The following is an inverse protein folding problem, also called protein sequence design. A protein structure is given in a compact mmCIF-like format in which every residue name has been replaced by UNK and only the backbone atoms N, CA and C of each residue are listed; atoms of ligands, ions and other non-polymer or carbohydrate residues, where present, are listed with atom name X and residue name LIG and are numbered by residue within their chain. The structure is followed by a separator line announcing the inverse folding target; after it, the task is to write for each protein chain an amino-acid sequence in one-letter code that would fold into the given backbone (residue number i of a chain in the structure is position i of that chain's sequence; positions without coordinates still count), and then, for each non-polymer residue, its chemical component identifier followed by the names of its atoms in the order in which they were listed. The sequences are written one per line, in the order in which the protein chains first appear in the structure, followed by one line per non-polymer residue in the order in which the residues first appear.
data_IF_072255217770
#
_entry.id   IF_072255217770
#
_cell.length_a   1.000
_cell.length_b   1.000
_cell.length_c   1.000
_cell.angle_alpha   90.00
_cell.angle_beta   90.00
_cell.angle_gamma   90.00
#
_symmetry.space_group_name_H-M   'P 1'
#
loop_
_entity.id
_entity.type
_entity.pdbx_description
1 polymer ?
#
# COMPACT_ATOMS: atom_id res chain seq x y z
N UNK A 1 -22.73 -54.12 -29.06
CA UNK A 1 -24.17 -52.68 -27.60
C UNK A 1 -24.48 -51.60 -29.03
N UNK A 2 -25.68 -51.34 -29.36
CA UNK A 2 -25.79 -49.95 -29.32
C UNK A 2 -24.82 -48.94 -28.69
N UNK A 3 -24.60 -47.50 -29.18
CA UNK A 3 -24.99 -46.65 -30.25
C UNK A 3 -23.66 -45.81 -30.50
N UNK A 4 -23.47 -45.13 -31.76
CA UNK A 4 -24.21 -44.47 -32.60
C UNK A 4 -24.10 -43.14 -32.41
N UNK A 5 -24.01 -42.32 -33.19
CA UNK A 5 -24.24 -40.90 -33.70
C UNK A 5 -24.30 -39.63 -32.67
N UNK A 6 -23.93 -38.58 -33.01
CA UNK A 6 -23.20 -37.80 -34.41
C UNK A 6 -22.71 -36.17 -34.44
N UNK A 7 -22.15 -35.84 -35.29
CA UNK A 7 -22.06 -34.26 -35.25
C UNK A 7 -22.40 -33.42 -34.41
N UNK A 8 -22.09 -31.71 -34.87
CA UNK A 8 -21.44 -31.05 -35.54
C UNK A 8 -20.55 -29.59 -35.12
N UNK A 9 -20.34 -28.77 -36.10
CA UNK A 9 -19.55 -27.63 -36.27
C UNK A 9 -20.68 -26.71 -35.97
N UNK A 10 -20.66 -25.83 -34.92
CA UNK A 10 -21.45 -24.35 -35.01
C UNK A 10 -20.53 -23.01 -34.52
N UNK A 11 -20.13 -22.40 -35.24
CA UNK A 11 -19.64 -21.36 -35.41
C UNK A 11 -20.59 -20.34 -35.07
N UNK A 12 -20.21 -19.15 -34.23
CA UNK A 12 -21.12 -18.64 -33.83
C UNK A 12 -20.62 -17.32 -33.82
N UNK A 13 -20.73 -16.33 -34.52
CA UNK A 13 -19.71 -14.37 -34.59
C UNK A 13 -20.95 -14.08 -34.95
N UNK A 14 -21.92 -13.48 -33.70
CA UNK A 14 -22.90 -12.31 -34.05
C UNK A 14 -22.68 -11.93 -32.43
N UNK A 15 -22.59 -10.76 -32.22
CA UNK A 15 -22.44 -9.27 -33.05
C UNK A 15 -21.97 -8.34 -31.48
N UNK A 16 -21.87 -7.14 -32.44
CA UNK A 16 -21.70 -6.14 -31.35
C UNK A 16 -23.10 -5.11 -31.18
N UNK A 17 -22.63 -4.55 -29.82
CA UNK A 17 -23.81 -3.86 -29.07
C UNK A 17 -23.77 -2.64 -27.75
N UNK A 18 -23.25 -1.80 -28.48
CA UNK A 18 -23.09 -0.35 -28.06
C UNK A 18 -24.34 0.17 -27.35
N UNK A 19 -25.40 -0.12 -26.46
CA UNK A 19 -26.48 0.53 -26.11
C UNK A 19 -26.38 0.06 -24.33
N UNK A 20 -26.61 1.52 -23.53
CA UNK A 20 -27.72 1.50 -22.83
C UNK A 20 -27.77 1.16 -21.22
N UNK A 21 -27.09 2.18 -20.53
CA UNK A 21 -27.24 1.97 -19.46
C UNK A 21 -28.55 1.13 -18.41
N UNK A 22 -27.77 0.10 -17.75
CA UNK A 22 -28.12 0.18 -16.31
C UNK A 22 -26.63 0.04 -15.58
N UNK A 23 -27.03 0.91 -14.81
CA UNK A 23 -25.59 0.47 -13.54
C UNK A 23 -25.94 -0.29 -12.90
N UNK A 24 -24.74 -1.17 -13.11
CA UNK A 24 -24.62 -2.74 -11.67
C UNK A 24 -24.34 -2.42 -11.05
N UNK A 25 -25.35 -2.63 -10.62
CA UNK A 25 -25.86 -2.60 -8.55
C UNK A 25 -24.42 -3.82 -8.51
N UNK A 26 -23.49 -2.62 -7.49
CA UNK A 26 -22.29 -3.80 -7.03
C UNK A 26 -22.79 -4.81 -6.16
N UNK A 27 -22.84 -5.91 -6.33
CA UNK A 27 -23.18 -7.32 -5.77
C UNK A 27 -22.66 -7.22 -4.58
N UNK A 28 -23.17 -7.21 -3.36
CA UNK A 28 -22.18 -8.05 -2.55
C UNK A 28 -21.56 -8.78 -1.88
N UNK A 29 -20.53 -9.51 -3.24
CA UNK A 29 -20.26 -10.15 -3.35
C UNK A 29 -18.67 -9.82 -2.96
N UNK A 30 -18.65 -10.81 -1.42
CA UNK A 30 -17.37 -10.80 -1.41
C UNK A 30 -16.37 -11.47 -1.71
N UNK A 31 -15.68 -11.41 -3.16
CA UNK A 31 -14.83 -12.08 -3.33
C UNK A 31 -13.64 -11.10 -2.76
N UNK A 32 -13.00 -11.50 -1.52
CA UNK A 32 -11.53 -10.81 -0.66
C UNK A 32 -10.45 -10.59 -1.61
N UNK A 33 -10.37 -10.02 -3.01
CA UNK A 33 -9.34 -9.20 -3.01
C UNK A 33 -8.79 -8.22 -1.74
N UNK A 34 -7.63 -8.67 -1.22
CA UNK A 34 -6.51 -8.14 0.21
C UNK A 34 -6.31 -6.34 -0.38
N UNK A 35 -7.34 -5.96 0.16
CA UNK A 35 -6.74 -4.29 0.43
C UNK A 35 -5.30 -4.27 0.32
N UNK A 36 -4.87 -2.94 -0.30
CA UNK A 36 -3.35 -2.52 -0.64
C UNK A 36 -2.55 -2.54 0.82
N UNK A 37 -3.26 -2.41 2.01
CA UNK A 37 -2.73 -2.56 3.27
C UNK A 37 -2.56 -3.56 4.04
N UNK A 38 -3.45 -4.69 3.83
CA UNK A 38 -3.79 -6.19 4.26
C UNK A 38 -2.39 -6.73 3.85
N UNK A 39 -1.90 -6.21 2.97
CA UNK A 39 -0.42 -7.14 2.17
C UNK A 39 1.03 -6.46 3.54
N UNK A 40 0.72 -5.68 4.05
CA UNK A 40 1.14 -4.59 5.02
C UNK A 40 1.15 -4.96 6.43
N UNK A 41 0.05 -5.26 6.78
CA UNK A 41 -0.09 -6.22 7.94
C UNK A 41 0.53 -8.46 7.93
N UNK A 42 0.43 -8.97 6.95
CA UNK A 42 1.30 -9.59 6.76
C UNK A 42 2.78 -9.85 6.80
N UNK A 43 3.32 -8.67 6.00
CA UNK A 43 4.75 -8.81 5.93
C UNK A 43 5.39 -7.71 6.68
N UNK A 44 4.71 -7.80 7.76
CA UNK A 44 5.37 -6.42 8.92
C UNK A 44 6.30 -7.40 10.02
N UNK A 45 7.80 -6.80 9.60
CA UNK A 45 8.81 -7.38 10.38
C UNK A 45 8.45 -6.74 12.13
N UNK A 46 9.27 -7.51 13.13
CA UNK A 46 9.27 -7.17 14.75
C UNK A 46 9.57 -5.72 14.76
N UNK A 47 9.11 -5.53 15.82
CA UNK A 47 9.40 -4.17 16.09
C UNK A 47 10.68 -4.34 16.97
N UNK A 48 11.33 -3.06 17.49
CA UNK A 48 12.52 -3.18 17.77
C UNK A 48 14.06 -3.32 17.38
N UNK A 49 15.11 -3.32 17.88
CA UNK A 49 16.76 -3.12 17.64
C UNK A 49 17.49 -4.14 18.47
N UNK A 50 18.84 -4.79 17.83
CA UNK A 50 19.67 -5.55 18.32
C UNK A 50 20.88 -4.55 18.94
N UNK A 51 20.70 -4.89 20.42
CA UNK A 51 21.82 -4.28 21.31
C UNK A 51 23.23 -4.42 21.25
N UNK A 52 24.04 -4.33 20.53
CA UNK A 52 25.64 -5.06 20.22
C UNK A 52 26.65 -4.47 21.13
N UNK A 53 28.06 -4.58 21.01
CA UNK A 53 28.85 -4.15 21.76
C UNK A 53 29.50 -2.62 21.18
N UNK A 54 29.33 -2.58 19.80
CA UNK A 54 29.41 -0.86 19.38
C UNK A 54 28.39 0.06 19.29
N UNK A 55 28.66 0.97 20.41
CA UNK A 55 27.23 1.71 20.31
C UNK A 55 27.08 2.80 19.25
N UNK A 56 28.28 2.67 18.62
CA UNK A 56 27.67 3.49 17.41
C UNK A 56 26.48 2.59 16.15
N UNK A 57 26.73 1.56 16.01
CA UNK A 57 25.58 0.68 14.75
C UNK A 57 25.00 0.51 15.74
N UNK A 58 24.64 -0.02 17.58
CA UNK A 58 23.30 0.14 18.05
C UNK A 58 22.08 1.62 17.91
N UNK A 59 23.03 3.06 17.80
CA UNK A 59 22.54 4.18 17.31
C UNK A 59 21.69 3.84 15.65
N UNK A 60 22.53 3.73 15.12
CA UNK A 60 21.82 2.90 13.83
C UNK A 60 20.93 2.02 13.71
N UNK A 61 20.88 1.27 14.23
CA UNK A 61 19.90 0.33 14.46
C UNK A 61 18.66 0.75 15.13
N UNK A 62 18.83 1.13 16.39
CA UNK A 62 17.85 1.95 17.47
C UNK A 62 17.10 3.50 15.71
N UNK A 63 18.03 4.05 15.13
CA UNK A 63 17.05 4.84 13.89
C UNK A 63 17.01 4.67 12.75
N UNK A 64 16.81 3.30 12.79
CA UNK A 64 16.38 2.40 12.03
C UNK A 64 14.80 2.45 12.20
N UNK A 65 14.97 1.57 13.18
CA UNK A 65 13.61 0.98 14.14
C UNK A 65 12.95 2.32 14.69
N UNK A 66 13.30 3.45 15.07
CA UNK A 66 12.43 4.58 15.14
C UNK A 66 11.59 4.94 13.90
N UNK A 67 12.84 5.17 12.90
CA UNK A 67 12.24 5.28 11.24
C UNK A 67 10.74 4.35 10.54
N UNK A 68 11.24 2.91 11.11
CA UNK A 68 10.02 2.02 10.92
C UNK A 68 9.13 2.11 11.64
N UNK A 69 8.75 2.66 13.37
CA UNK A 69 7.95 3.05 13.86
C UNK A 69 7.05 4.37 13.53
N UNK A 70 7.67 5.29 12.82
CA UNK A 70 7.25 6.04 12.11
C UNK A 70 6.61 5.82 10.74
N UNK A 71 7.16 5.63 10.28
CA UNK A 71 6.31 4.85 9.04
C UNK A 71 5.22 3.62 8.85
N UNK A 72 5.34 2.70 9.89
CA UNK A 72 4.29 1.91 10.21
C UNK A 72 2.53 2.63 11.20
N UNK A 73 3.23 3.70 11.98
CA UNK A 73 2.79 4.10 12.73
C UNK A 73 1.90 5.55 11.53
N UNK A 74 2.29 6.19 10.39
CA UNK A 74 1.44 6.49 9.62
C UNK A 74 0.43 5.92 8.76
N UNK A 75 1.47 4.69 8.39
CA UNK A 75 0.80 3.63 7.51
C UNK A 75 -0.60 3.13 8.31
N UNK A 76 -0.88 3.18 9.76
CA UNK A 76 -1.75 2.13 10.34
C UNK A 76 -3.36 3.54 10.44
N UNK A 77 -2.49 4.87 10.76
CA UNK A 77 -3.22 6.16 10.89
C UNK A 77 -4.31 5.88 9.47
N UNK A 78 -3.53 6.18 8.59
CA UNK A 78 -3.98 6.39 6.94
C UNK A 78 -5.22 4.87 6.60
N UNK A 79 -4.96 3.82 6.84
CA UNK A 79 -6.09 2.76 7.11
C UNK A 79 -6.98 2.98 7.81
N UNK A 80 -6.75 3.48 8.41
CA UNK A 80 -7.92 3.84 10.19
C UNK A 80 -8.71 5.01 9.14
N UNK A 81 -7.88 5.78 9.09
CA UNK A 81 -9.30 7.41 8.20
C UNK A 81 -9.69 6.53 7.46
N UNK A 82 -8.92 6.16 6.72
CA UNK A 82 -9.88 5.43 5.07
C UNK A 82 -11.10 4.70 5.32
N UNK A 83 -10.59 3.27 6.94
CA UNK A 83 -11.69 2.56 7.09
C UNK A 83 -12.92 3.09 7.67
N UNK A 84 -12.76 4.77 8.46
CA UNK A 84 -13.35 5.40 9.42
C UNK A 84 -14.16 6.33 8.00
N UNK A 85 -13.90 6.99 6.82
CA UNK A 85 -14.95 7.67 6.26
C UNK A 85 -15.44 6.64 5.27
N UNK A 86 -16.78 6.14 5.19
CA UNK A 86 -17.37 5.25 4.47
C UNK A 86 -17.44 5.55 2.98
N UNK A 87 -17.41 6.95 2.86
CA UNK A 87 -17.29 7.20 1.04
C UNK A 87 -16.02 7.09 0.76
N UNK A 88 -14.83 7.29 1.29
CA UNK A 88 -13.46 6.79 0.76
C UNK A 88 -13.29 5.86 0.74
N UNK A 89 -13.63 4.15 1.62
CA UNK A 89 -13.74 2.79 1.93
C UNK A 89 -13.94 2.82 1.05
N UNK A 90 -15.38 3.28 0.06
CA UNK A 90 -16.18 3.10 -0.83
C UNK A 90 -15.72 3.28 -2.31
N UNK A 91 -15.49 4.37 -2.11
CA UNK A 91 -14.79 4.64 -3.63
C UNK A 91 -12.94 3.95 -3.73
N UNK A 92 -12.56 3.58 -2.76
CA UNK A 92 -11.46 2.81 -2.87
C UNK A 92 -11.24 1.76 -3.35
N UNK A 93 -12.65 0.67 -3.02
CA UNK A 93 -12.87 -0.31 -3.12
C UNK A 93 -13.11 -0.41 -4.95
N UNK A 94 -13.87 0.74 -5.28
CA UNK A 94 -14.22 0.84 -6.54
C UNK A 94 -13.15 1.46 -7.84
N UNK A 95 -12.26 1.73 -7.19
CA UNK A 95 -10.70 2.13 -7.92
C UNK A 95 -10.00 0.73 -7.91
N UNK A 96 -10.29 -0.02 -7.07
CA UNK A 96 -8.92 -1.22 -6.79
C UNK A 96 -10.11 -2.05 -7.82
N UNK A 97 -11.24 -2.61 -7.58
CA UNK A 97 -12.16 -3.52 -8.41
C UNK A 97 -11.90 -3.60 -9.76
N UNK A 98 -12.54 -1.99 -10.06
CA UNK A 98 -13.00 -1.51 -11.40
C UNK A 98 -12.19 -0.46 -12.27
N UNK A 99 -10.71 -0.04 -11.37
CA UNK A 99 -10.19 1.02 -12.02
C UNK A 99 -10.37 2.53 -11.88
N UNK A 100 -9.77 3.13 -12.22
CA UNK A 100 -9.78 4.92 -12.21
C UNK A 100 -10.95 5.27 -13.16
N UNK A 101 -11.48 4.80 -14.25
CA UNK A 101 -12.55 5.04 -14.52
C UNK A 101 -13.77 5.22 -13.86
N UNK A 102 -14.01 4.10 -13.55
CA UNK A 102 -14.91 3.67 -12.74
C UNK A 102 -15.24 4.68 -11.29
N UNK A 103 -14.16 4.77 -10.95
CA UNK A 103 -13.79 5.97 -9.49
C UNK A 103 -14.17 7.14 -9.73
N UNK A 104 -14.10 7.25 -11.10
CA UNK A 104 -14.63 8.95 -11.84
C UNK A 104 -16.10 8.84 -11.64
N UNK A 105 -16.58 7.49 -12.71
CA UNK A 105 -17.69 7.58 -12.60
C UNK A 105 -18.90 7.63 -11.09
N UNK A 106 -18.14 6.86 -10.12
CA UNK A 106 -18.63 6.76 -9.14
C UNK A 106 -18.19 8.14 -7.74
N UNK A 107 -17.40 8.97 -8.17
CA UNK A 107 -17.29 10.35 -7.54
C UNK A 107 -17.85 11.18 -8.02
N UNK A 108 -17.94 11.50 -9.39
CA UNK A 108 -19.21 12.46 -10.07
C UNK A 108 -20.72 12.00 -9.96
N UNK A 109 -21.18 10.96 -9.35
CA UNK A 109 -22.59 10.48 -9.06
C UNK A 109 -22.93 10.08 -7.61
N UNK A 110 -21.55 11.31 -6.46
CA UNK A 110 -22.14 10.92 -4.90
C UNK A 110 -22.96 11.93 -5.10
N UNK A 111 -23.47 12.35 -3.73
CA UNK A 111 -24.33 13.32 -3.20
C UNK A 111 -23.72 14.47 -2.67
N UNK A 112 -24.44 15.35 -3.12
CA UNK A 112 -23.77 17.08 -2.19
C UNK A 112 -23.38 16.43 -0.74
N UNK A 113 -23.73 16.02 0.07
CA UNK A 113 -23.15 15.34 1.11
C UNK A 113 -22.02 14.40 1.20
N UNK A 114 -22.25 13.29 0.32
CA UNK A 114 -20.81 12.23 0.04
C UNK A 114 -19.78 13.14 0.20
N UNK A 115 -20.14 14.22 -1.22
CA UNK A 115 -18.39 14.77 -1.50
C UNK A 115 -18.20 16.05 -0.74
N UNK A 116 -19.69 16.68 0.63
CA UNK A 116 -18.58 17.15 1.55
C UNK A 116 -17.86 16.34 2.86
N UNK A 117 -18.44 14.84 2.58
CA UNK A 117 -17.77 14.55 3.62
C UNK A 117 -16.27 13.65 2.70
N UNK A 118 -16.05 13.26 1.61
CA UNK A 118 -15.20 12.84 1.16
C UNK A 118 -14.07 14.09 0.69
N UNK A 119 -14.32 15.61 0.62
CA UNK A 119 -13.41 16.61 0.29
C UNK A 119 -12.84 16.88 1.56
N UNK A 120 -13.53 17.00 3.04
CA UNK A 120 -12.84 17.13 4.02
C UNK A 120 -11.77 15.91 4.45
N UNK A 121 -12.34 14.45 3.85
CA UNK A 121 -11.49 13.34 3.72
C UNK A 121 -10.10 13.88 3.31
N UNK A 122 -10.23 14.09 1.91
CA UNK A 122 -8.96 14.49 1.05
C UNK A 122 -8.15 15.72 1.57
N UNK A 123 -8.81 16.69 2.13
CA UNK A 123 -8.17 18.01 2.35
C UNK A 123 -7.10 17.39 3.53
N UNK A 124 -7.80 16.40 4.76
CA UNK A 124 -6.56 16.37 5.74
C UNK A 124 -5.85 14.90 5.72
N UNK A 125 -5.48 14.15 4.44
CA UNK A 125 -5.29 13.25 4.18
C UNK A 125 -4.15 13.60 3.36
N UNK A 126 -4.58 14.01 2.14
CA UNK A 126 -3.53 14.66 1.81
C UNK A 126 -2.31 15.67 2.45
N UNK A 127 -2.72 16.19 3.50
CA UNK A 127 -2.25 16.92 4.09
C UNK A 127 -1.08 15.95 4.85
N UNK A 128 -1.62 15.27 5.77
CA UNK A 128 -1.04 14.13 6.47
C UNK A 128 -0.10 13.17 6.45
N UNK A 129 -0.57 12.96 4.77
CA UNK A 129 0.76 12.58 3.52
C UNK A 129 2.02 13.21 3.10
N UNK A 130 1.99 14.13 3.42
CA UNK A 130 3.26 15.09 2.58
C UNK A 130 4.34 14.58 3.12
N UNK A 131 4.60 14.76 4.05
CA UNK A 131 5.77 14.19 4.91
C UNK A 131 6.39 12.63 4.55
N UNK A 132 5.29 11.46 4.15
CA UNK A 132 5.94 10.46 3.74
C UNK A 132 6.68 10.69 2.11
N UNK A 133 7.50 11.33 1.67
CA UNK A 133 8.02 11.32 0.61
C UNK A 133 9.24 12.06 1.36
N UNK A 134 9.77 12.86 2.29
CA UNK A 134 10.57 13.48 3.11
C UNK A 134 11.39 11.77 2.94
N UNK A 135 10.55 11.27 4.04
CA UNK A 135 11.03 9.96 5.12
C UNK A 135 11.04 8.94 3.63
N UNK A 136 10.65 8.94 2.65
CA UNK A 136 10.37 8.50 1.47
C UNK A 136 12.13 8.08 1.18
N UNK A 137 12.93 9.40 1.04
CA UNK A 137 13.82 9.25 0.55
C UNK A 137 15.46 9.10 1.81
N UNK A 138 14.91 9.24 3.04
CA UNK A 138 16.24 9.39 4.17
C UNK A 138 15.63 7.70 4.59
N UNK A 139 14.40 6.71 4.38
CA UNK A 139 14.42 5.42 4.21
C UNK A 139 15.32 4.71 3.00
N UNK A 140 15.49 5.26 1.33
CA UNK A 140 15.89 4.60 0.64
C UNK A 140 17.43 4.68 0.68
N UNK A 141 17.78 6.14 1.45
CA UNK A 141 19.27 6.18 1.82
C UNK A 141 19.61 5.31 3.06
N UNK A 142 19.18 4.51 3.97
CA UNK A 142 19.20 3.89 4.98
C UNK A 142 19.06 2.34 3.91
N UNK A 143 18.40 1.86 3.31
CA UNK A 143 18.30 0.64 2.42
C UNK A 143 19.81 0.82 1.38
N UNK A 144 20.00 1.26 1.02
CA UNK A 144 21.24 1.92 0.51
C UNK A 144 22.89 1.88 0.99
N UNK A 145 22.73 2.51 2.32
CA UNK A 145 23.73 1.98 3.26
C UNK A 145 23.87 0.86 4.29
N UNK A 146 23.14 0.20 4.27
CA UNK A 146 23.02 -1.03 4.88
C UNK A 146 23.55 -2.03 3.97
N UNK A 147 23.19 -1.99 2.37
CA UNK A 147 23.43 -2.88 1.49
C UNK A 147 25.04 -3.05 1.60
N UNK A 148 25.76 -1.90 1.62
CA UNK A 148 26.93 -1.87 1.47
C UNK A 148 27.78 -1.89 2.66
N UNK A 149 27.27 -2.69 3.83
CA UNK A 149 28.17 -2.64 5.12
C UNK A 149 28.74 -4.26 5.39
N UNK A 150 29.73 -4.61 5.09
CA UNK A 150 30.23 -5.48 5.29
C UNK A 150 30.78 -5.87 6.50
N UNK A 151 29.81 -6.84 7.30
CA UNK A 151 29.25 -7.76 8.49
C UNK A 151 30.51 -8.04 9.10
N UNK A 152 31.35 -8.70 7.91
CA UNK A 152 32.30 -9.37 8.68
C UNK A 152 33.86 -8.23 8.40
N UNK A 153 33.99 -6.99 8.29
CA UNK A 153 34.98 -6.00 9.03
C UNK A 153 34.38 -5.89 10.26
N UNK A 154 33.32 -5.76 10.77
CA UNK A 154 32.82 -5.13 11.88
C UNK A 154 32.86 -5.84 13.20
N UNK A 155 33.15 -7.47 12.66
CA UNK A 155 33.06 -8.17 14.17
C UNK A 155 34.18 -8.59 14.22
N UNK A 156 34.59 -8.52 16.08
CA UNK A 156 35.99 -9.04 16.10
C UNK A 156 35.84 -10.76 16.70
N UNK A 157 35.02 -11.27 16.67
CA UNK A 157 35.01 -12.59 16.76
C UNK A 157 33.33 -13.20 16.55
N UNK A 158 33.31 -14.38 16.70
CA UNK A 158 31.76 -15.27 16.19
C UNK A 158 30.64 -15.03 16.53
N UNK A 159 30.70 -14.92 18.04
CA UNK A 159 29.51 -14.28 18.54
C UNK A 159 28.82 -13.13 18.49
N UNK A 160 30.03 -11.90 17.80
CA UNK A 160 29.85 -10.82 17.33
C UNK A 160 29.31 -11.11 16.23
N UNK A 161 29.54 -11.10 15.59
CA UNK A 161 29.47 -11.70 14.11
C UNK A 161 28.10 -12.36 13.73
N UNK A 162 27.61 -13.28 14.57
CA UNK A 162 26.42 -13.94 14.81
C UNK A 162 25.06 -12.19 15.17
N UNK A 163 25.32 -11.56 16.51
CA UNK A 163 24.60 -10.12 16.49
C UNK A 163 24.60 -9.25 15.52
N UNK A 164 25.47 -9.29 14.91
CA UNK A 164 26.10 -7.89 13.81
C UNK A 164 25.32 -8.30 12.77
N UNK A 165 25.25 -9.63 12.14
CA UNK A 165 24.50 -10.47 11.02
C UNK A 165 23.07 -10.28 11.77
N UNK A 166 22.83 -10.59 12.92
CA UNK A 166 20.94 -10.63 12.98
C UNK A 166 20.89 -9.19 12.96
N UNK A 167 21.43 -8.39 13.38
CA UNK A 167 21.34 -6.76 13.42
C UNK A 167 20.80 -6.16 12.03
N UNK A 168 21.77 -6.38 11.55
CA UNK A 168 21.53 -6.25 10.09
C UNK A 168 20.58 -6.40 8.86
N UNK A 169 20.18 -7.64 9.32
CA UNK A 169 19.14 -8.72 8.85
C UNK A 169 17.87 -8.09 8.97
N UNK A 170 17.75 -7.73 10.28
CA UNK A 170 16.23 -7.35 10.96
C UNK A 170 16.29 -5.18 10.63
N UNK A 171 17.71 -4.62 10.54
CA UNK A 171 17.12 -3.73 10.20
C UNK A 171 17.33 -3.18 8.77
N UNK A 172 17.36 -4.16 7.69
CA UNK A 172 17.55 -3.84 6.58
C UNK A 172 15.79 -4.36 5.86
N UNK A 173 15.01 -5.77 6.92
CA UNK A 173 13.81 -5.62 6.76
C UNK A 173 12.98 -4.81 7.00
N UNK A 174 13.73 -3.77 8.34
CA UNK A 174 12.46 -3.16 8.73
C UNK A 174 12.58 -1.83 8.03
N UNK A 175 13.99 -0.88 7.37
CA UNK A 175 14.42 -0.14 6.63
C UNK A 175 13.59 -0.47 5.01
N UNK A 176 13.92 -1.54 4.53
CA UNK A 176 12.97 -2.42 3.26
C UNK A 176 11.66 -1.75 3.40
N UNK A 177 10.79 -2.49 4.66
CA UNK A 177 9.31 -2.28 4.51
C UNK A 177 8.80 -0.84 4.46
N UNK A 178 9.43 0.09 5.86
CA UNK A 178 9.53 1.46 5.69
C UNK A 178 9.58 2.02 4.21
N UNK A 179 10.65 1.63 3.18
CA UNK A 179 10.42 2.36 1.80
C UNK A 179 8.75 1.63 1.11
N UNK A 180 8.60 0.53 1.11
CA UNK A 180 7.21 -0.32 0.71
C UNK A 180 6.26 1.25 1.10
N UNK A 181 6.14 1.08 2.63
CA UNK A 181 5.00 1.86 2.94
C UNK A 181 5.04 3.29 2.90
N UNK A 182 6.15 3.67 2.23
CA UNK A 182 5.99 5.15 2.73
C UNK A 182 6.05 5.47 1.04
N UNK A 183 6.09 4.19 -0.13
CA UNK A 183 5.78 4.65 -1.29
C UNK A 183 4.60 4.46 -1.75
N UNK A 184 3.93 3.46 -0.97
CA UNK A 184 2.58 3.04 -1.15
C UNK A 184 2.12 4.37 -0.50
N UNK A 185 2.49 4.84 0.71
CA UNK A 185 1.60 6.58 1.08
C UNK A 185 1.85 7.99 -0.11
N UNK A 186 2.93 7.49 -0.78
CA UNK A 186 3.30 8.68 -1.62
C UNK A 186 2.56 8.48 -3.07
N UNK A 187 2.20 7.32 -3.09
CA UNK A 187 0.91 7.58 -4.42
C UNK A 187 -0.11 6.85 -4.26
N UNK A 188 -0.50 7.01 -2.63
CA UNK A 188 -1.66 7.14 -2.56
C UNK A 188 -2.15 8.65 -2.08
N UNK A 189 -1.07 9.55 -1.71
CA UNK A 189 -1.67 10.95 -1.94
C UNK A 189 -1.63 11.31 -3.09
N UNK A 190 -0.59 10.71 -4.18
CA UNK A 190 -1.05 11.62 -5.71
C UNK A 190 -2.38 10.86 -6.16
N UNK A 191 -3.12 9.81 -6.05
CA UNK A 191 -4.07 9.50 -6.14
C UNK A 191 -5.85 10.47 -5.52
N UNK A 192 -4.96 10.51 -4.52
CA UNK A 192 -6.36 11.60 -3.57
C UNK A 192 -5.78 13.05 -4.34
N UNK A 193 -4.72 13.64 -4.69
CA UNK A 193 -4.52 14.80 -5.40
C UNK A 193 -5.11 15.01 -6.72
N UNK A 194 -5.25 13.94 -7.47
CA UNK A 194 -6.17 13.42 -8.80
C UNK A 194 -7.67 13.55 -8.33
N UNK A 195 -8.35 12.46 -7.44
CA UNK A 195 -9.35 12.60 -6.96
C UNK A 195 -10.06 14.36 -7.04
N UNK A 196 -9.33 15.05 -5.84
CA UNK A 196 -9.38 16.38 -5.59
C UNK A 196 -9.45 17.26 -7.48
N UNK A 197 -8.46 17.34 -8.09
CA UNK A 197 -8.42 17.33 -9.20
C UNK A 197 -9.89 17.48 -10.31
N UNK A 198 -10.42 16.37 -10.39
CA UNK A 198 -12.06 15.21 -10.52
C UNK A 198 -12.92 16.19 -10.44
N UNK A 199 -13.01 16.64 -9.30
CA UNK A 199 -14.23 17.47 -8.44
C UNK A 199 -14.21 18.64 -8.50
N UNK A 200 -12.84 19.48 -9.14
CA UNK A 200 -12.71 20.99 -9.36
C UNK A 200 -12.89 21.08 -11.06
N UNK A 201 -13.83 20.27 -12.01
CA UNK A 201 -13.62 20.65 -13.11
C UNK A 201 -15.58 20.22 -13.45
#
# INVERSE_FOLDING_TARGET
MFKKVFFCCVLMIVSAGCVGGKATKVEDGAGSKQMAWEEFQENRPENGFEKISDEGTTKIFQSIDDMYGLSTGMLDKTVERTEHCYVALKLERVRKEYGEEAFKEALDTLSPEDKKEYNKYLDNEIDSLKTANHLLKDANLLVVGLSKVDVGKLAFNFLEYKKMYNGFSHASEQATYSVKALSWMNDYRAALDRARTYQGR
#
